data_IF_787822635731
#
_entry.id   IF_787822635731
#
_cell.length_a   1.000
_cell.length_b   1.000
_cell.length_c   1.000
_cell.angle_alpha   90.00
_cell.angle_beta   90.00
_cell.angle_gamma   90.00
#
_symmetry.space_group_name_H-M   'P 1'
#
loop_
_entity.id
_entity.type
_entity.pdbx_description
1 polymer ?
#
# COMPACT_ATOMS: atom_id res chain seq x y z
N UNK A 1 1.12 -39.02 -3.03
CA UNK A 1 2.17 -39.14 -2.73
C UNK A 1 3.00 -37.54 -2.38
N UNK A 2 3.70 -37.43 -1.73
CA UNK A 2 4.72 -35.92 -1.60
C UNK A 2 5.52 -35.30 -3.21
N UNK A 3 4.79 -34.53 -3.67
CA UNK A 3 5.60 -34.25 -4.65
C UNK A 3 7.22 -33.81 -3.95
N UNK A 4 8.26 -33.81 -5.04
CA UNK A 4 9.63 -33.79 -4.48
C UNK A 4 10.60 -33.32 -5.79
N UNK A 5 10.77 -32.47 -5.42
CA UNK A 5 12.26 -32.04 -6.45
C UNK A 5 13.41 -32.68 -6.44
N UNK A 6 14.35 -32.97 -7.09
CA UNK A 6 15.24 -33.12 -7.06
C UNK A 6 16.59 -31.82 -7.39
N UNK A 7 17.03 -31.77 -6.80
CA UNK A 7 18.91 -30.97 -6.93
C UNK A 7 20.29 -31.58 -6.80
N UNK A 8 20.65 -31.51 -7.72
CA UNK A 8 21.96 -32.30 -7.79
C UNK A 8 22.94 -31.20 -8.13
N UNK A 9 23.95 -31.27 -6.74
CA UNK A 9 25.30 -30.10 -6.10
C UNK A 9 26.45 -31.57 -6.51
N UNK A 10 27.66 -30.78 -7.21
CA UNK A 10 28.94 -31.24 -7.68
C UNK A 10 28.74 -32.95 -7.38
N UNK A 11 27.79 -33.78 -7.93
CA UNK A 11 27.10 -35.13 -7.79
C UNK A 11 26.60 -35.56 -6.73
N UNK A 12 25.79 -34.60 -5.98
CA UNK A 12 25.46 -35.38 -4.51
C UNK A 12 23.86 -34.87 -5.00
N UNK A 13 22.88 -36.10 -5.09
CA UNK A 13 21.52 -35.22 -5.16
C UNK A 13 20.81 -35.76 -3.38
N UNK A 14 19.78 -33.98 -3.75
CA UNK A 14 19.31 -33.80 -2.41
C UNK A 14 17.71 -33.90 -2.52
N UNK A 15 16.70 -33.95 -2.12
CA UNK A 15 15.62 -34.38 -2.06
C UNK A 15 15.18 -33.16 -1.26
N UNK A 16 13.98 -32.56 -2.47
CA UNK A 16 13.05 -31.30 -1.46
C UNK A 16 12.11 -31.18 -1.96
N UNK A 17 11.56 -31.27 -0.73
CA UNK A 17 9.96 -30.87 -0.68
C UNK A 17 9.31 -29.99 -1.71
N UNK A 18 8.35 -30.09 -2.32
CA UNK A 18 7.20 -29.31 -2.76
C UNK A 18 5.72 -29.50 -1.90
N UNK A 19 5.89 -27.88 -1.96
CA UNK A 19 4.68 -27.57 -0.97
C UNK A 19 3.71 -26.69 -2.11
N UNK A 20 2.11 -27.48 -2.01
CA UNK A 20 1.02 -26.50 -3.09
C UNK A 20 0.51 -26.27 -1.83
N UNK A 21 0.26 -24.54 -2.44
CA UNK A 21 -0.91 -23.88 -1.98
C UNK A 21 -2.04 -24.45 -2.12
N UNK A 22 -3.04 -23.62 -2.13
CA UNK A 22 -5.04 -23.73 -1.66
C UNK A 22 -5.02 -23.25 -3.42
N UNK A 23 -4.26 -22.12 -3.76
CA UNK A 23 -4.80 -21.77 -5.26
C UNK A 23 -3.70 -22.88 -6.20
N UNK A 24 -3.29 -23.92 -5.98
CA UNK A 24 -2.40 -24.49 -6.64
C UNK A 24 -0.93 -23.93 -7.32
N UNK A 25 -0.60 -23.10 -6.67
CA UNK A 25 0.94 -22.32 -6.46
C UNK A 25 1.64 -23.59 -5.86
N UNK A 26 2.84 -23.51 -6.61
CA UNK A 26 3.82 -24.34 -5.68
C UNK A 26 5.52 -23.82 -5.37
N UNK A 27 5.97 -24.11 -4.25
CA UNK A 27 7.23 -23.80 -4.06
C UNK A 27 8.09 -25.15 -3.26
N UNK A 28 9.43 -24.57 -4.01
CA UNK A 28 10.23 -26.19 -2.94
C UNK A 28 10.60 -25.51 -2.02
N UNK A 29 10.88 -26.08 -0.99
CA UNK A 29 10.89 -26.07 0.08
C UNK A 29 12.57 -26.07 0.66
N UNK A 30 13.22 -25.00 0.87
CA UNK A 30 14.68 -25.15 0.71
C UNK A 30 15.45 -24.39 1.79
N UNK A 31 14.50 -24.59 2.93
CA UNK A 31 14.92 -24.76 4.44
C UNK A 31 16.63 -25.61 5.07
N UNK A 32 15.99 -26.40 4.69
CA UNK A 32 17.37 -27.44 4.83
C UNK A 32 18.64 -26.92 3.39
N UNK A 33 18.36 -26.47 2.49
CA UNK A 33 19.34 -26.80 1.66
C UNK A 33 20.65 -26.45 1.96
N UNK A 34 20.95 -25.22 2.82
CA UNK A 34 21.97 -24.71 3.50
C UNK A 34 22.86 -26.03 3.88
N UNK A 35 22.03 -26.33 4.68
CA UNK A 35 22.92 -27.59 5.80
C UNK A 35 23.29 -28.45 4.94
N UNK A 36 22.65 -29.07 4.41
CA UNK A 36 22.90 -30.04 3.29
C UNK A 36 24.10 -30.16 2.15
N UNK A 37 23.96 -28.84 1.75
CA UNK A 37 24.77 -29.01 0.75
C UNK A 37 25.96 -27.76 0.92
N UNK A 38 26.04 -26.84 1.96
CA UNK A 38 26.83 -25.64 2.19
C UNK A 38 26.93 -24.43 0.99
N UNK A 39 25.66 -24.70 0.27
CA UNK A 39 25.16 -23.07 -0.36
C UNK A 39 24.00 -22.66 0.14
N UNK A 40 24.18 -21.49 -0.71
CA UNK A 40 22.34 -20.68 -0.83
C UNK A 40 21.88 -20.41 -2.13
N UNK A 41 20.61 -20.14 -2.16
CA UNK A 41 20.19 -19.35 -3.66
C UNK A 41 20.32 -17.96 -3.55
N UNK A 42 20.79 -17.72 -5.02
CA UNK A 42 20.99 -16.35 -4.94
C UNK A 42 20.02 -15.68 -6.04
N UNK A 43 19.00 -14.81 -5.35
CA UNK A 43 17.78 -14.08 -6.26
C UNK A 43 17.82 -12.48 -5.72
N UNK A 44 18.37 -11.66 -6.31
CA UNK A 44 18.25 -9.86 -5.95
C UNK A 44 17.10 -9.78 -6.35
N UNK A 45 16.20 -9.08 -5.17
CA UNK A 45 14.81 -8.39 -5.46
C UNK A 45 13.54 -9.85 -5.30
N UNK A 46 13.98 -10.62 -4.84
CA UNK A 46 13.29 -12.04 -4.13
C UNK A 46 12.14 -12.21 -5.03
N UNK A 47 12.57 -12.28 -6.79
CA UNK A 47 11.67 -12.96 -7.64
C UNK A 47 11.09 -14.07 -8.15
N UNK A 48 11.94 -15.16 -7.38
CA UNK A 48 11.37 -16.51 -6.97
C UNK A 48 11.79 -17.39 -6.09
N UNK A 49 11.56 -16.33 -5.18
CA UNK A 49 11.72 -16.56 -3.71
C UNK A 49 10.33 -16.56 -3.02
N UNK A 50 9.69 -17.41 -2.23
CA UNK A 50 8.34 -17.47 -1.66
C UNK A 50 8.95 -16.91 -0.54
N UNK A 51 8.13 -16.09 0.59
CA UNK A 51 9.24 -15.78 1.78
C UNK A 51 8.48 -16.15 3.02
N UNK A 52 7.16 -16.81 2.52
CA UNK A 52 6.45 -17.23 3.92
C UNK A 52 4.76 -17.90 3.01
N UNK A 53 4.66 -18.48 4.34
CA UNK A 53 3.06 -18.83 3.76
C UNK A 53 2.17 -17.43 4.18
N UNK A 54 0.75 -17.38 3.15
CA UNK A 54 0.14 -16.37 3.88
C UNK A 54 -1.59 -16.93 3.36
N UNK A 55 -2.95 -16.58 3.81
CA UNK A 55 -4.08 -16.68 4.08
C UNK A 55 -4.93 -15.56 3.44
N UNK A 56 -4.07 -14.22 3.61
CA UNK A 56 -4.69 -12.90 3.49
C UNK A 56 -5.21 -12.67 2.59
N UNK A 57 -4.18 -12.72 1.00
CA UNK A 57 -4.25 -12.20 -0.03
C UNK A 57 -4.15 -13.00 -1.04
N UNK A 58 -4.71 -13.42 -2.42
CA UNK A 58 -4.33 -14.10 -2.99
C UNK A 58 -4.54 -13.15 -4.51
N UNK A 59 -3.32 -13.61 -5.61
CA UNK A 59 -3.15 -12.77 -6.52
C UNK A 59 -2.63 -13.73 -7.95
N UNK A 60 -3.35 -13.47 -9.28
CA UNK A 60 -2.79 -13.83 -9.57
C UNK A 60 -2.73 -13.07 -11.29
N UNK A 61 -1.12 -12.34 -11.46
CA UNK A 61 -1.16 -11.83 -12.60
C UNK A 61 -1.75 -12.20 -13.96
N UNK A 62 -1.15 -13.40 -14.14
CA UNK A 62 -1.42 -13.72 -15.31
C UNK A 62 -3.20 -13.70 -15.61
N UNK A 63 -3.89 -14.08 -15.17
CA UNK A 63 -5.25 -14.14 -15.19
C UNK A 63 -6.45 -12.90 -14.63
N UNK A 64 -5.16 -11.72 -13.67
CA UNK A 64 -5.95 -10.61 -13.17
C UNK A 64 -7.12 -11.02 -12.24
N UNK A 65 -6.22 -12.01 -11.17
CA UNK A 65 -7.09 -11.89 -10.36
C UNK A 65 -6.32 -11.30 -8.94
N UNK A 66 -7.30 -10.82 -8.06
CA UNK A 66 -6.70 -10.38 -6.67
C UNK A 66 -8.69 -11.01 -5.91
N UNK A 67 -8.03 -11.71 -5.09
CA UNK A 67 -8.30 -11.88 -3.53
C UNK A 67 -8.27 -11.75 -2.34
N UNK A 68 -9.51 -10.94 -1.76
CA UNK A 68 -9.06 -10.59 -0.09
C UNK A 68 -9.87 -11.86 0.60
N UNK A 69 -9.04 -12.89 1.57
CA UNK A 69 -9.80 -13.80 1.80
C UNK A 69 -10.87 -14.99 1.27
N UNK A 70 -9.91 -14.88 -0.31
CA UNK A 70 -10.93 -15.70 -1.14
C UNK A 70 -12.12 -15.16 -1.77
N UNK A 71 -12.60 -13.91 -1.25
CA UNK A 71 -13.71 -13.10 -1.89
C UNK A 71 -12.78 -12.34 -2.90
N UNK A 72 -14.09 -12.04 -4.12
CA UNK A 72 -12.99 -11.26 -5.18
C UNK A 72 -12.84 -9.73 -4.96
N UNK A 73 -12.23 -9.06 -5.27
CA UNK A 73 -11.61 -7.86 -5.22
C UNK A 73 -13.13 -6.77 -5.62
N UNK A 74 -13.71 -7.53 -6.81
CA UNK A 74 -14.99 -6.99 -7.57
C UNK A 74 -16.19 -6.87 -6.20
N UNK A 75 -16.39 -8.07 -5.59
CA UNK A 75 -17.48 -8.69 -4.67
C UNK A 75 -17.33 -7.69 -3.38
N UNK A 76 -16.12 -7.41 -3.04
CA UNK A 76 -16.40 -6.33 -1.39
C UNK A 76 -15.97 -5.11 -1.86
N UNK A 77 -15.27 -4.54 -3.42
CA UNK A 77 -15.47 -3.35 -3.49
C UNK A 77 -17.04 -3.05 -3.46
N UNK A 78 -17.95 -3.71 -4.39
CA UNK A 78 -19.15 -3.63 -4.19
C UNK A 78 -20.07 -3.65 -3.07
N UNK A 79 -19.45 -4.44 -2.04
CA UNK A 79 -20.27 -5.28 -1.44
C UNK A 79 -20.01 -4.30 0.03
N UNK A 80 -19.20 -3.97 0.05
CA UNK A 80 -18.58 -3.84 1.55
C UNK A 80 -17.44 -2.80 1.98
N UNK A 81 -18.01 -1.99 2.84
CA UNK A 81 -17.41 -0.74 3.25
C UNK A 81 -15.70 -0.95 3.63
N UNK A 82 -15.25 -0.23 4.06
CA UNK A 82 -13.70 -0.09 4.13
C UNK A 82 -13.02 -1.02 5.27
N UNK A 83 -14.47 -0.43 6.69
CA UNK A 83 -14.02 -1.61 7.58
C UNK A 83 -14.38 -2.33 8.13
N UNK A 84 -15.03 -2.92 6.74
CA UNK A 84 -16.28 -4.51 6.37
C UNK A 84 -14.36 -5.45 6.04
N UNK A 85 -13.87 -4.78 5.08
CA UNK A 85 -12.66 -5.32 4.46
C UNK A 85 -11.90 -5.32 5.14
N UNK A 86 -11.72 -4.14 6.09
CA UNK A 86 -10.08 -3.80 6.99
C UNK A 86 -10.63 -4.82 8.08
N UNK A 87 -11.44 -5.03 8.65
CA UNK A 87 -11.81 -6.33 9.57
C UNK A 87 -11.39 -7.73 9.32
N UNK A 88 -12.12 -8.45 7.53
CA UNK A 88 -11.57 -9.11 6.83
C UNK A 88 -10.55 -9.44 6.77
N UNK A 89 -9.93 -8.77 6.67
CA UNK A 89 -8.02 -9.07 6.44
C UNK A 89 -7.53 -9.32 7.51
N UNK A 90 -7.74 -8.42 8.68
CA UNK A 90 -7.28 -8.49 9.85
C UNK A 90 -7.47 -9.64 10.96
N UNK A 91 -8.79 -10.25 10.27
CA UNK A 91 -9.06 -11.17 11.31
C UNK A 91 -9.94 -12.67 10.91
N UNK A 92 -9.98 -12.42 9.28
CA UNK A 92 -10.14 -13.45 8.59
C UNK A 92 -11.19 -13.86 8.38
N UNK A 93 -12.38 -13.27 8.54
CA UNK A 93 -13.98 -13.74 8.31
C UNK A 93 -14.36 -12.38 8.32
N UNK A 94 -15.81 -12.17 7.26
CA UNK A 94 -16.24 -10.67 7.55
C UNK A 94 -17.11 -10.67 8.42
N UNK A 95 -17.07 -9.45 9.17
CA UNK A 95 -17.67 -8.93 10.60
C UNK A 95 -19.16 -8.99 10.35
N UNK A 96 -19.63 -9.88 11.91
CA UNK A 96 -21.35 -9.75 11.91
C UNK A 96 -21.76 -8.21 12.46
N UNK A 97 -22.86 -7.80 11.82
CA UNK A 97 -23.35 -6.61 12.55
C UNK A 97 -22.65 -6.06 14.36
N UNK A 98 -22.32 -6.52 14.84
CA UNK A 98 -22.11 -6.37 16.55
C UNK A 98 -20.72 -6.75 16.05
N UNK A 99 -19.93 -7.35 15.35
CA UNK A 99 -18.29 -7.14 15.73
C UNK A 99 -18.02 -6.19 15.12
N UNK A 100 -18.69 -5.79 13.50
CA UNK A 100 -18.36 -4.41 12.85
C UNK A 100 -18.78 -3.04 13.95
N UNK A 101 -19.91 -2.89 14.56
CA UNK A 101 -20.31 -1.70 15.95
C UNK A 101 -19.15 -1.76 17.16
N UNK A 102 -18.48 -3.45 17.65
CA UNK A 102 -17.65 -3.55 18.27
C UNK A 102 -16.14 -2.92 17.91
N UNK A 103 -15.64 -3.11 16.72
CA UNK A 103 -14.92 -2.85 16.07
C UNK A 103 -14.51 -1.62 15.29
N UNK A 104 -15.66 -0.39 15.11
CA UNK A 104 -16.25 0.69 15.45
C UNK A 104 -15.55 1.56 16.56
N UNK A 105 -16.34 1.01 17.78
CA UNK A 105 -16.41 1.39 18.99
C UNK A 105 -15.07 1.13 19.44
N UNK A 106 -14.01 0.13 19.17
CA UNK A 106 -12.89 0.22 19.52
C UNK A 106 -12.17 1.16 19.13
N UNK A 107 -12.25 1.38 17.50
CA UNK A 107 -11.10 2.68 17.00
C UNK A 107 -11.99 4.01 17.26
N UNK A 108 -12.74 4.30 17.85
CA UNK A 108 -13.31 5.64 18.33
C UNK A 108 -12.96 5.59 19.70
N UNK A 109 -12.38 4.63 20.65
CA UNK A 109 -11.72 4.54 21.99
C UNK A 109 -10.43 5.16 21.44
N UNK A 110 -10.00 5.45 20.10
CA UNK A 110 -8.48 5.24 20.29
C UNK A 110 -7.96 6.94 19.28
N UNK A 111 -9.17 7.47 18.76
CA UNK A 111 -9.29 8.52 17.28
C UNK A 111 -8.00 9.15 18.48
N UNK A 112 -8.07 9.85 19.46
CA UNK A 112 -7.61 11.45 19.90
C UNK A 112 -6.02 10.79 20.48
N UNK A 113 -5.29 11.74 19.32
CA UNK A 113 -3.66 11.62 19.20
C UNK A 113 -3.29 12.59 20.71
N UNK A 114 -2.01 12.26 21.27
CA UNK A 114 -1.86 13.31 22.49
C UNK A 114 -1.44 14.21 21.93
N UNK A 115 -1.74 15.16 22.89
CA UNK A 115 -1.58 16.52 22.06
C UNK A 115 -0.21 17.05 22.44
N UNK A 116 0.78 16.49 22.58
CA UNK A 116 1.92 16.90 22.66
C UNK A 116 2.86 16.45 21.47
N UNK A 117 1.91 15.20 20.72
CA UNK A 117 2.04 15.27 19.14
C UNK A 117 1.89 16.12 18.15
N UNK A 118 1.56 17.55 18.42
CA UNK A 118 1.17 18.65 17.86
C UNK A 118 3.03 19.06 17.54
N UNK A 119 3.55 18.77 18.95
CA UNK A 119 4.79 19.98 19.06
C UNK A 119 5.42 19.10 17.89
N UNK A 120 5.35 17.57 18.08
CA UNK A 120 6.45 16.96 17.21
C UNK A 120 6.15 17.02 15.72
N UNK A 121 4.77 17.24 14.98
CA UNK A 121 4.54 17.70 13.56
C UNK A 121 4.90 19.15 13.04
N UNK A 122 4.47 20.18 14.55
CA UNK A 122 5.15 21.45 14.63
C UNK A 122 6.66 21.79 13.60
N UNK A 123 7.31 20.50 14.67
CA UNK A 123 8.48 20.64 14.36
C UNK A 123 9.21 20.65 13.22
N UNK A 124 8.35 20.22 12.08
CA UNK A 124 8.25 19.87 10.76
C UNK A 124 7.63 21.41 9.67
N UNK A 125 9.19 22.17 8.74
CA UNK A 125 8.85 22.83 7.88
C UNK A 125 7.62 22.78 7.30
N UNK A 126 6.39 23.56 7.06
CA UNK A 126 5.21 23.18 6.26
C UNK A 126 5.70 22.89 4.81
N UNK A 127 7.06 22.95 3.97
CA UNK A 127 7.42 22.14 3.05
C UNK A 127 7.83 21.20 3.47
N UNK A 128 7.85 20.06 4.32
CA UNK A 128 8.29 18.88 4.44
C UNK A 128 7.82 17.42 3.63
N UNK A 129 7.51 16.82 2.82
CA UNK A 129 6.80 16.27 2.45
C UNK A 129 5.73 15.29 3.23
N UNK A 130 4.48 15.20 2.51
CA UNK A 130 3.67 14.14 4.03
C UNK A 130 3.95 12.83 3.91
N UNK A 131 4.57 12.26 3.43
CA UNK A 131 5.04 10.58 3.95
C UNK A 131 6.44 10.33 4.38
N UNK A 132 7.13 11.82 4.46
CA UNK A 132 8.16 11.81 5.52
C UNK A 132 7.68 12.39 7.01
N UNK A 133 6.59 12.92 7.04
CA UNK A 133 6.31 13.53 8.03
C UNK A 133 5.09 12.36 8.51
N UNK A 134 4.32 11.96 7.75
CA UNK A 134 3.66 10.42 8.47
C UNK A 134 4.47 9.55 8.71
N UNK A 135 5.27 8.97 8.13
CA UNK A 135 6.78 8.27 8.45
C UNK A 135 7.14 8.49 10.04
N UNK A 136 7.20 9.46 10.38
CA UNK A 136 8.38 10.21 10.99
C UNK A 136 7.01 10.06 12.74
N UNK A 137 6.00 10.06 12.38
CA UNK A 137 4.44 10.86 13.37
C UNK A 137 4.11 9.54 13.58
N UNK A 138 4.41 8.22 12.82
CA UNK A 138 3.92 6.50 12.98
C UNK A 138 5.01 6.26 13.92
N UNK A 139 6.11 6.21 13.63
CA UNK A 139 7.51 6.09 14.77
C UNK A 139 6.81 6.87 16.03
N UNK A 140 6.74 7.90 15.70
CA UNK A 140 6.68 8.67 17.55
C UNK A 140 5.65 7.95 18.39
N UNK A 141 4.14 7.68 17.82
CA UNK A 141 3.59 7.01 18.57
C UNK A 141 4.07 6.05 19.61
N UNK A 142 5.04 5.08 18.90
CA UNK A 142 5.70 4.52 20.24
C UNK A 142 6.30 4.93 21.22
N UNK A 143 6.67 6.25 21.20
CA UNK A 143 7.32 6.92 22.69
C UNK A 143 5.59 6.96 23.66
N UNK A 144 4.75 7.43 23.27
CA UNK A 144 3.19 7.60 23.50
C UNK A 144 2.46 6.19 23.95
N UNK A 145 3.45 5.47 23.53
CA UNK A 145 2.03 3.91 23.74
C UNK A 145 4.00 2.50 23.53
N UNK A 146 4.44 2.64 24.38
CA UNK A 146 5.84 2.35 24.67
C UNK A 146 5.44 0.58 25.13
N UNK A 147 4.32 0.58 25.55
CA UNK A 147 4.19 -1.17 25.59
C UNK A 147 4.22 -2.08 24.60
N UNK A 148 4.84 -2.91 24.51
CA UNK A 148 5.15 -3.83 23.30
C UNK A 148 3.58 -4.70 22.94
N UNK A 149 3.40 -4.95 21.79
CA UNK A 149 1.77 -5.74 21.46
C UNK A 149 2.42 -6.94 21.73
N UNK A 150 1.44 -7.41 22.76
CA UNK A 150 1.64 -8.86 23.00
C UNK A 150 0.89 -9.57 21.91
N UNK A 151 1.15 -10.75 21.39
CA UNK A 151 0.19 -11.55 20.03
C UNK A 151 -0.23 -12.18 20.99
N UNK A 152 0.21 -13.09 21.87
CA UNK A 152 -0.06 -14.20 22.70
C UNK A 152 -1.62 -13.79 23.62
N UNK A 153 -2.11 -12.26 23.62
CA UNK A 153 -2.91 -11.87 24.67
C UNK A 153 -4.02 -10.94 23.10
N UNK A 154 -5.09 -11.85 23.11
CA UNK A 154 -5.99 -11.75 21.82
C UNK A 154 -6.68 -9.72 21.51
N UNK A 155 -6.88 -9.77 23.57
CA UNK A 155 -7.18 -8.26 23.78
C UNK A 155 -6.01 -7.11 23.54
N UNK A 156 -5.25 -7.29 23.92
CA UNK A 156 -4.23 -6.22 23.77
C UNK A 156 -3.78 -6.29 22.55
N UNK A 157 -3.81 -7.25 21.73
CA UNK A 157 -3.79 -7.29 19.76
C UNK A 157 -4.90 -6.67 19.53
N UNK A 158 -6.11 -7.10 19.76
CA UNK A 158 -6.98 -6.38 19.05
C UNK A 158 -7.34 -4.76 19.67
N UNK A 159 -7.14 -4.25 20.39
CA UNK A 159 -6.59 -2.86 21.09
C UNK A 159 -5.75 -2.05 20.62
N UNK A 160 -4.67 -2.45 20.31
CA UNK A 160 -3.15 -2.25 19.04
C UNK A 160 -4.08 -2.09 18.05
N UNK A 161 -4.70 -3.23 16.88
CA UNK A 161 -5.09 -2.78 15.96
C UNK A 161 -5.99 -1.65 16.12
N UNK A 162 -7.02 -1.68 16.97
CA UNK A 162 -8.08 -0.19 16.86
C UNK A 162 -7.45 0.94 17.15
N UNK A 163 -6.40 0.91 18.06
CA UNK A 163 -5.39 2.43 18.46
C UNK A 163 -4.95 2.11 16.54
N UNK A 164 -3.95 1.82 16.24
CA UNK A 164 -3.10 1.60 15.00
C UNK A 164 -4.41 2.61 13.85
N UNK A 165 -5.30 1.62 13.70
CA UNK A 165 -6.42 2.31 12.57
C UNK A 165 -6.85 3.69 13.07
N UNK A 166 -7.14 4.15 14.14
CA UNK A 166 -7.82 5.08 14.98
C UNK A 166 -6.63 6.52 14.71
N UNK A 167 -5.36 5.83 15.14
CA UNK A 167 -4.64 7.48 15.48
C UNK A 167 -3.46 7.52 14.13
N UNK A 168 -3.78 6.40 13.11
CA UNK A 168 -2.70 6.40 12.04
C UNK A 168 -3.69 7.87 10.88
N UNK A 169 -4.92 7.54 11.20
CA UNK A 169 -5.77 8.21 10.42
C UNK A 169 -5.72 9.43 10.45
N UNK A 170 -5.85 9.91 11.74
CA UNK A 170 -5.63 11.27 12.21
C UNK A 170 -4.48 11.63 12.07
N UNK A 171 -3.16 11.49 12.15
CA UNK A 171 -1.99 11.79 12.25
C UNK A 171 -1.67 11.84 10.27
N UNK A 172 -2.23 11.10 9.46
CA UNK A 172 -2.11 11.05 8.01
C UNK A 172 -2.56 12.36 7.58
N UNK A 173 -3.77 12.93 8.19
CA UNK A 173 -4.78 13.97 7.99
C UNK A 173 -4.00 15.23 8.28
N UNK A 174 -3.26 14.99 9.59
CA UNK A 174 -2.16 15.69 10.18
C UNK A 174 -1.44 16.46 9.47
N UNK A 175 -1.10 15.90 8.31
CA UNK A 175 0.41 15.98 7.87
C UNK A 175 -0.36 17.11 6.03
N UNK A 176 -1.47 16.81 5.82
CA UNK A 176 -2.36 17.63 4.89
C UNK A 176 -2.43 19.39 5.97
N UNK A 177 -2.62 18.83 6.76
CA UNK A 177 -3.39 20.31 7.68
C UNK A 177 -2.26 21.40 7.29
N UNK A 178 -0.68 20.43 8.12
CA UNK A 178 0.29 20.79 8.43
C UNK A 178 0.73 21.41 7.05
N UNK A 179 1.33 21.13 5.83
CA UNK A 179 0.93 21.37 4.52
C UNK A 179 0.14 22.50 4.21
N UNK A 180 -1.17 22.77 3.91
CA UNK A 180 -2.06 23.40 3.80
C UNK A 180 -2.11 24.81 4.97
N UNK A 181 -0.81 24.56 5.93
CA UNK A 181 -0.95 25.88 7.18
C UNK A 181 -2.56 25.90 7.65
N UNK A 182 -3.38 24.78 7.70
CA UNK A 182 -4.89 24.56 8.72
C UNK A 182 -4.40 24.67 10.23
N UNK A 183 -5.50 24.43 10.92
CA UNK A 183 -5.56 24.04 12.01
C UNK A 183 -5.75 22.57 12.36
N UNK A 184 -5.18 21.60 13.01
CA UNK A 184 -5.51 20.53 13.08
C UNK A 184 -6.72 20.34 13.76
N UNK A 185 -7.13 19.55 13.09
CA UNK A 185 -8.57 18.93 13.11
C UNK A 185 -9.03 17.91 14.11
N UNK A 186 -9.95 17.34 14.83
CA UNK A 186 -10.23 16.20 15.68
C UNK A 186 -11.13 15.35 15.05
N UNK A 187 -11.02 14.02 15.34
CA UNK A 187 -12.12 12.83 14.66
C UNK A 187 -13.54 13.74 15.51
N UNK A 188 -14.69 12.92 14.77
CA UNK A 188 -15.74 12.98 15.56
C UNK A 188 -16.31 11.40 15.76
N UNK A 189 -16.41 11.39 16.66
CA UNK A 189 -17.07 9.83 17.09
C UNK A 189 -18.27 9.83 16.86
N UNK A 190 -19.11 10.60 16.14
CA UNK A 190 -20.28 10.63 15.69
C UNK A 190 -20.82 10.23 14.25
N UNK A 191 -19.58 10.32 13.47
CA UNK A 191 -19.41 10.16 11.99
C UNK A 191 -18.48 8.68 11.37
N UNK A 192 -18.78 8.64 10.13
CA UNK A 192 -18.07 6.66 9.92
C UNK A 192 -16.93 7.58 9.94
N UNK A 193 -16.16 6.39 9.55
CA UNK A 193 -14.52 6.25 9.40
C UNK A 193 -14.03 6.57 7.88
N UNK A 194 -14.51 6.90 7.11
CA UNK A 194 -14.30 7.98 5.65
C UNK A 194 -15.11 9.12 5.59
N UNK A 195 -15.70 8.94 6.58
CA UNK A 195 -16.45 10.46 6.47
C UNK A 195 -15.62 11.60 7.28
N UNK A 196 -15.16 10.58 8.61
CA UNK A 196 -14.53 11.38 9.48
C UNK A 196 -12.98 11.75 8.39
N UNK A 197 -12.90 10.72 7.80
CA UNK A 197 -11.44 10.70 6.78
C UNK A 197 -11.82 12.53 6.08
N UNK A 198 -12.82 12.67 5.61
CA UNK A 198 -12.96 13.70 4.88
C UNK A 198 -13.14 15.23 5.83
N UNK A 199 -13.94 15.17 6.88
CA UNK A 199 -13.62 16.01 8.10
C UNK A 199 -12.39 16.62 8.32
N UNK A 200 -11.72 15.31 8.47
CA UNK A 200 -10.60 15.88 9.44
C UNK A 200 -9.50 16.27 8.18
N UNK A 201 -9.49 16.32 6.93
CA UNK A 201 -8.89 17.03 5.77
C UNK A 201 -9.34 18.56 5.47
N UNK A 202 -10.77 18.22 5.39
CA UNK A 202 -11.34 19.94 4.56
C UNK A 202 -12.12 20.82 5.56
N UNK A 203 -12.59 20.35 6.62
CA UNK A 203 -13.60 21.09 7.47
C UNK A 203 -12.45 22.40 8.39
N UNK A 204 -12.84 23.46 7.93
CA UNK A 204 -12.64 25.05 8.16
C UNK A 204 -13.15 25.15 10.06
N UNK A 205 -12.59 25.88 10.62
CA UNK A 205 -13.36 26.66 11.88
C UNK A 205 -14.44 27.49 11.58
N UNK A 206 -14.24 27.98 10.04
CA UNK A 206 -15.09 29.18 10.18
C UNK A 206 -16.24 28.82 9.25
N UNK A 207 -16.58 27.67 9.14
CA UNK A 207 -17.93 27.57 8.52
C UNK A 207 -18.46 25.78 9.28
N UNK A 208 -19.48 25.45 8.77
CA UNK A 208 -20.34 24.24 8.58
C UNK A 208 -19.49 23.08 7.25
N UNK A 209 -19.41 22.17 7.46
CA UNK A 209 -18.51 21.37 6.43
C UNK A 209 -19.43 19.93 6.14
N UNK A 210 -19.51 19.71 5.58
CA UNK A 210 -20.58 18.59 4.67
C UNK A 210 -20.09 17.88 3.41
N UNK A 211 -19.46 16.36 3.58
CA UNK A 211 -19.08 15.60 2.12
C UNK A 211 -20.17 14.88 1.83
N UNK A 212 -20.26 15.25 -0.14
CA UNK A 212 -20.83 14.37 -0.67
C UNK A 212 -21.02 12.93 -0.29
N UNK A 213 -22.21 11.95 -0.32
CA UNK A 213 -22.18 10.70 -0.44
C UNK A 213 -21.64 9.98 -1.32
N UNK A 214 -21.87 10.18 -2.58
CA UNK A 214 -20.88 9.81 -3.71
C UNK A 214 -19.27 10.14 -3.75
N UNK A 215 -18.61 10.76 -2.77
CA UNK A 215 -17.29 11.48 -2.43
C UNK A 215 -16.90 10.43 -1.53
N UNK A 216 -17.65 10.16 -0.27
CA UNK A 216 -17.68 9.56 0.69
C UNK A 216 -17.64 7.64 0.27
N UNK A 217 -18.58 7.49 -0.67
CA UNK A 217 -18.40 5.70 -1.51
C UNK A 217 -17.29 5.85 -2.24
N UNK A 218 -16.95 6.96 -2.97
CA UNK A 218 -15.67 6.77 -3.99
C UNK A 218 -14.74 6.67 -3.45
N UNK A 219 -14.35 7.59 -2.28
CA UNK A 219 -13.06 6.72 -1.11
C UNK A 219 -12.87 5.95 -0.43
N UNK A 220 -14.47 5.36 -0.19
CA UNK A 220 -14.64 3.85 0.87
C UNK A 220 -13.65 2.99 -0.31
N UNK A 221 -14.46 3.29 -1.62
CA UNK A 221 -13.46 2.19 -2.84
C UNK A 221 -12.94 2.04 -2.86
N UNK A 222 -11.55 3.24 -3.05
CA UNK A 222 -10.39 3.48 -2.73
C UNK A 222 -9.74 2.85 -1.84
N UNK A 223 -10.06 2.99 -0.60
CA UNK A 223 -9.38 2.73 0.77
C UNK A 223 -9.50 1.41 0.31
N UNK A 224 -10.57 0.56 0.07
CA UNK A 224 -10.80 -1.11 -0.30
C UNK A 224 -9.37 -1.79 -1.47
N UNK A 225 -9.47 -0.86 -2.69
CA UNK A 225 -9.04 -1.23 -3.77
C UNK A 225 -7.70 -1.13 -3.41
N UNK A 226 -6.84 -0.29 -2.53
CA UNK A 226 -5.24 -0.24 -1.88
C UNK A 226 -5.69 -0.94 -0.59
N UNK A 227 -6.16 -1.75 0.20
CA UNK A 227 -6.22 -2.02 1.32
C UNK A 227 -5.16 -3.22 1.52
N UNK A 228 -4.69 -4.31 0.50
CA UNK A 228 -3.68 -5.08 0.81
C UNK A 228 -3.37 -5.61 -0.70
N UNK A 229 -2.08 -5.86 -0.77
CA UNK A 229 -1.69 -6.56 -1.97
C UNK A 229 -0.32 -7.25 -2.26
N UNK A 230 -0.81 -8.43 -1.26
CA UNK A 230 0.16 -9.82 -1.16
C UNK A 230 1.47 -8.91 -0.55
N UNK A 231 2.66 -9.63 -0.91
CA UNK A 231 3.90 -9.75 -0.39
C UNK A 231 4.96 -8.56 -1.44
N UNK A 232 4.33 -7.28 -1.68
CA UNK A 232 4.65 -5.98 -2.16
C UNK A 232 5.62 -5.76 -1.12
N UNK A 233 6.81 -4.46 -1.55
CA UNK A 233 8.40 -4.01 -0.91
C UNK A 233 7.29 -3.40 0.76
N UNK A 234 6.34 -2.80 0.52
CA UNK A 234 5.90 -2.63 1.75
C UNK A 234 5.73 -3.19 3.11
N UNK A 235 5.15 -4.46 2.47
CA UNK A 235 4.13 -5.52 3.09
C UNK A 235 5.39 -5.88 3.48
N UNK A 236 6.29 -6.86 2.92
CA UNK A 236 8.25 -6.90 3.38
C UNK A 236 8.61 -6.59 4.10
N UNK A 237 8.75 -5.26 3.86
CA UNK A 237 9.18 -4.08 5.12
C UNK A 237 8.25 -4.61 5.94
N UNK A 238 6.87 -4.41 6.69
CA UNK A 238 6.72 -4.79 7.62
C UNK A 238 6.72 -6.06 7.93
N UNK A 239 6.79 -6.78 7.23
CA UNK A 239 7.28 -8.30 8.08
C UNK A 239 8.65 -8.34 8.85
N UNK A 240 9.29 -7.85 7.69
CA UNK A 240 10.73 -8.23 7.86
C UNK A 240 11.35 -7.15 9.37
N UNK A 241 10.58 -5.75 9.41
CA UNK A 241 11.09 -5.49 10.98
C UNK A 241 10.04 -6.06 11.78
N UNK A 242 8.88 -6.30 11.66
CA UNK A 242 8.05 -6.96 12.81
C UNK A 242 8.60 -8.26 13.43
N UNK A 243 9.42 -9.02 12.43
CA UNK A 243 10.12 -10.12 12.54
C UNK A 243 11.24 -10.16 13.74
N UNK A 244 12.01 -8.86 14.15
CA UNK A 244 12.70 -8.76 15.43
C UNK A 244 11.86 -8.68 16.39
N UNK A 245 10.63 -8.51 16.31
CA UNK A 245 9.47 -8.43 17.10
C UNK A 245 9.38 -7.07 17.64
N UNK A 246 9.63 -6.11 16.87
CA UNK A 246 9.18 -4.53 16.57
C UNK A 246 7.66 -4.53 16.48
N UNK A 247 7.14 -3.17 17.12
CA UNK A 247 5.79 -3.66 17.73
C UNK A 247 4.76 -2.59 15.88
N UNK A 248 3.68 -2.69 16.21
CA UNK A 248 2.89 -2.24 15.17
C UNK A 248 3.68 -0.75 14.38
N UNK A 249 3.50 0.27 15.19
CA UNK A 249 3.72 1.68 14.63
C UNK A 249 5.10 1.99 14.28
N UNK A 250 5.98 0.94 15.09
CA UNK A 250 7.08 0.57 13.84
C UNK A 250 7.59 0.41 13.00
N UNK A 251 6.84 -1.29 12.70
CA UNK A 251 6.75 -1.47 11.36
C UNK A 251 6.22 -1.17 10.28
N UNK A 252 4.94 -0.40 11.03
CA UNK A 252 4.15 0.52 9.74
C UNK A 252 4.62 2.19 9.45
N UNK A 253 5.55 2.39 10.24
CA UNK A 253 6.74 3.39 9.76
C UNK A 253 7.64 3.14 8.66
N UNK A 254 7.79 1.69 8.82
CA UNK A 254 8.98 1.48 7.96
C UNK A 254 8.12 1.00 6.48
N UNK A 255 6.94 0.72 6.94
CA UNK A 255 5.87 0.33 5.94
C UNK A 255 5.95 1.45 4.93
N UNK A 256 5.75 2.91 5.47
CA UNK A 256 5.33 3.93 4.96
C UNK A 256 6.46 4.24 4.13
N UNK A 257 7.59 3.99 4.89
CA UNK A 257 9.18 4.75 4.27
C UNK A 257 9.06 3.95 3.18
N UNK A 258 9.04 2.67 3.00
CA UNK A 258 8.96 1.60 1.57
C UNK A 258 8.10 1.99 0.66
N UNK A 259 6.95 2.35 1.07
CA UNK A 259 5.84 2.91 0.02
C UNK A 259 6.05 4.40 -0.33
N UNK A 260 6.65 5.46 0.09
CA UNK A 260 7.34 6.67 -0.29
C UNK A 260 8.32 5.72 -1.66
N UNK A 261 8.31 5.19 -1.00
CA UNK A 261 9.54 5.46 -2.86
C UNK A 261 9.14 5.39 -3.95
N UNK A 262 9.96 5.84 -5.09
CA UNK A 262 9.13 6.08 -6.22
C UNK A 262 8.96 5.11 -7.05
N UNK A 263 9.83 4.00 -6.84
CA UNK A 263 9.55 2.49 -7.65
C UNK A 263 8.01 1.62 -6.67
N UNK A 264 7.42 2.38 -5.79
CA UNK A 264 6.56 1.68 -5.09
C UNK A 264 5.13 2.26 -5.06
N UNK A 265 5.02 3.24 -3.82
CA UNK A 265 3.60 3.90 -3.64
C UNK A 265 3.48 5.64 -4.20
N UNK A 266 4.67 5.98 -5.36
CA UNK A 266 5.18 7.10 -6.07
C UNK A 266 4.62 7.24 -7.42
N UNK A 267 3.76 5.85 -7.81
CA UNK A 267 3.50 6.01 -9.19
C UNK A 267 2.48 6.95 -9.35
N UNK A 268 1.01 7.14 -7.89
CA UNK A 268 -0.05 7.89 -8.41
C UNK A 268 0.19 9.43 -8.60
N UNK A 269 1.39 9.70 -7.76
CA UNK A 269 1.63 11.09 -7.89
C UNK A 269 2.85 11.24 -9.35
N UNK A 270 3.04 10.33 -9.87
CA UNK A 270 3.95 10.53 -10.87
C UNK A 270 3.26 10.42 -12.34
N UNK A 271 1.61 9.80 -11.83
CA UNK A 271 0.82 10.40 -13.33
C UNK A 271 0.36 11.11 -13.33
N UNK A 272 -0.15 12.38 -12.40
CA UNK A 272 -0.58 13.46 -12.52
C UNK A 272 0.63 14.73 -12.48
N UNK A 273 1.80 14.72 -12.10
CA UNK A 273 3.35 15.40 -12.72
C UNK A 273 3.29 14.98 -14.04
N UNK A 274 3.26 13.90 -14.62
CA UNK A 274 3.50 13.56 -16.25
C UNK A 274 2.15 14.18 -17.45
N UNK A 275 0.59 14.27 -16.75
CA UNK A 275 -0.05 14.76 -17.05
C UNK A 275 -0.15 16.55 -16.71
N UNK A 276 0.34 16.95 -16.18
CA UNK A 276 1.11 18.09 -15.61
C UNK A 276 2.23 19.08 -16.76
N UNK A 277 2.83 18.11 -17.19
CA UNK A 277 4.23 17.83 -18.26
C UNK A 277 3.71 18.01 -19.71
N UNK A 278 2.57 17.06 -20.15
CA UNK A 278 2.04 17.05 -21.10
C UNK A 278 1.13 18.78 -21.09
N UNK A 279 0.49 18.78 -20.04
CA UNK A 279 -1.06 20.31 -20.55
C UNK A 279 0.55 21.13 -20.89
N UNK A 280 1.72 21.34 -19.76
CA UNK A 280 2.83 22.35 -19.85
C UNK A 280 3.12 22.85 -21.38
N UNK A 281 3.10 21.47 -21.72
CA UNK A 281 3.76 21.23 -23.58
C UNK A 281 2.39 21.32 -24.28
N UNK A 282 1.20 21.97 -24.24
CA UNK A 282 0.32 21.92 -24.77
C UNK A 282 -0.82 21.06 -25.47
N UNK A 283 -0.51 20.03 -24.41
CA UNK A 283 -1.77 19.69 -24.44
C UNK A 283 -1.59 17.99 -25.54
N UNK A 284 -0.53 18.11 -26.43
CA UNK A 284 -0.62 16.60 -27.41
C UNK A 284 0.28 15.19 -26.71
N UNK A 285 -1.61 14.48 -26.53
CA UNK A 285 -1.15 13.40 -26.37
C UNK A 285 -0.44 12.19 -27.17
N UNK A 286 -0.57 12.78 -28.03
CA UNK A 286 0.24 11.82 -29.69
C UNK A 286 1.70 11.95 -29.36
N UNK A 287 2.30 13.25 -29.31
CA UNK A 287 3.63 13.04 -28.69
C UNK A 287 4.17 12.46 -28.13
N UNK A 288 3.24 12.23 -26.30
CA UNK A 288 3.82 11.95 -25.47
C UNK A 288 3.88 10.42 -25.70
N UNK A 289 2.86 9.53 -26.35
CA UNK A 289 2.64 8.19 -26.47
C UNK A 289 3.94 8.68 -27.49
N UNK A 290 4.62 8.86 -28.46
CA UNK A 290 5.46 8.80 -29.49
C UNK A 290 6.72 8.66 -28.51
N UNK A 291 6.69 9.20 -27.61
CA UNK A 291 7.79 9.12 -26.24
C UNK A 291 8.28 7.88 -26.08
N UNK A 292 7.09 7.74 -25.41
CA UNK A 292 6.61 6.72 -24.47
C UNK A 292 6.92 5.06 -25.54
N UNK A 293 7.11 5.50 -26.71
CA UNK A 293 7.14 4.12 -27.69
C UNK A 293 8.60 4.61 -28.14
N UNK A 294 9.68 5.59 -27.81
CA UNK A 294 11.25 5.38 -28.18
C UNK A 294 11.58 4.64 -27.15
N UNK A 295 12.34 3.91 -27.62
CA UNK A 295 13.79 3.18 -26.53
C UNK A 295 14.96 4.16 -25.56
N UNK A 296 15.28 5.14 -26.58
CA UNK A 296 16.06 6.35 -26.69
C UNK A 296 15.41 7.28 -25.75
N UNK A 297 13.84 7.70 -25.62
CA UNK A 297 13.61 8.71 -24.84
C UNK A 297 13.55 8.32 -23.56
N UNK A 298 14.05 8.88 -22.19
CA UNK A 298 13.36 8.56 -21.21
C UNK A 298 12.07 8.59 -20.75
N UNK A 299 11.40 9.06 -21.06
CA UNK A 299 9.78 9.17 -20.51
C UNK A 299 9.04 7.84 -20.55
N UNK A 300 8.35 8.32 -19.60
CA UNK A 300 7.67 6.81 -19.29
C UNK A 300 6.05 7.14 -18.71
N UNK A 301 4.89 6.08 -19.96
CA UNK A 301 3.46 6.93 -19.35
C UNK A 301 3.63 5.82 -18.05
N UNK A 302 3.19 7.09 -17.25
CA UNK A 302 3.14 6.74 -15.85
C UNK A 302 1.55 6.43 -15.55
N UNK A 303 1.29 5.35 -14.46
CA UNK A 303 -0.38 4.53 -14.39
C UNK A 303 -0.83 3.85 -15.69
N UNK A 304 0.16 3.41 -16.24
CA UNK A 304 -0.20 2.36 -17.05
C UNK A 304 0.84 1.29 -16.95
N UNK A 305 0.27 -0.19 -17.26
CA UNK A 305 0.73 -1.28 -17.17
C UNK A 305 1.00 -1.70 -15.56
N UNK A 306 1.19 -3.16 -15.17
CA UNK A 306 1.59 -3.36 -14.10
C UNK A 306 3.02 -4.10 -13.59
N UNK A 307 3.76 -4.25 -12.62
CA UNK A 307 4.63 -4.90 -12.12
C UNK A 307 4.04 -6.53 -12.35
N UNK A 308 3.10 -6.76 -11.49
CA UNK A 308 2.03 -8.18 -11.63
C UNK A 308 1.61 -8.31 -12.46
N UNK A 309 0.33 -7.48 -12.55
CA UNK A 309 -0.55 -8.12 -13.75
C UNK A 309 0.11 -8.03 -14.78
N UNK A 310 0.06 -8.84 -15.90
CA UNK A 310 -0.02 -9.16 -17.14
C UNK A 310 -1.33 -8.92 -18.13
N UNK A 311 -2.44 -9.10 -17.72
CA UNK A 311 -3.32 -8.73 -17.80
C UNK A 311 -4.27 -7.50 -17.23
N UNK A 312 -5.76 -7.22 -18.00
CA UNK A 312 -5.84 -6.00 -16.94
C UNK A 312 -6.26 -6.01 -15.93
N UNK A 313 -5.56 -4.88 -15.14
CA UNK A 313 -5.66 -4.87 -13.80
C UNK A 313 -7.14 -4.99 -13.17
N UNK A 314 -8.12 -5.54 -12.51
CA UNK A 314 -9.41 -5.42 -11.70
C UNK A 314 -10.10 -4.71 -11.46
N UNK A 315 -8.60 -3.89 -10.29
CA UNK A 315 -9.48 -2.53 -9.77
C UNK A 315 -9.49 -1.84 -10.37
N UNK A 316 -8.94 -1.40 -11.43
CA UNK A 316 -8.92 -0.59 -12.58
C UNK A 316 -10.49 0.01 -12.98
N UNK A 317 -11.19 -1.07 -13.23
CA UNK A 317 -12.66 -0.99 -14.22
C UNK A 317 -13.35 -0.20 -12.71
N UNK A 318 -13.15 -0.39 -11.83
CA UNK A 318 -14.01 -0.14 -10.45
C UNK A 318 -13.56 1.32 -10.24
N UNK A 319 -12.65 1.51 -10.07
CA UNK A 319 -12.31 2.97 -9.87
C UNK A 319 -12.63 3.50 -10.99
N UNK A 320 -12.55 3.41 -12.15
CA UNK A 320 -12.85 4.50 -13.13
C UNK A 320 -13.96 4.91 -13.10
N UNK A 321 -15.31 3.54 -13.02
CA UNK A 321 -16.80 4.16 -12.60
C UNK A 321 -16.57 5.03 -11.69
N UNK A 322 -16.27 5.17 -10.29
CA UNK A 322 -16.03 5.92 -9.83
C UNK A 322 -15.68 7.74 -9.73
N UNK A 323 -14.24 6.87 -10.70
CA UNK A 323 -14.22 8.70 -10.86
C UNK A 323 -14.76 8.91 -11.44
N UNK A 324 -15.62 8.74 -12.42
CA UNK A 324 -16.68 8.95 -13.76
C UNK A 324 -17.74 9.81 -12.71
N UNK A 325 -18.40 9.06 -11.92
CA UNK A 325 -19.34 9.71 -10.68
C UNK A 325 -18.78 10.68 -9.81
N UNK A 326 -17.94 10.68 -9.40
CA UNK A 326 -16.86 12.03 -8.29
C UNK A 326 -16.59 13.05 -9.40
N UNK A 327 -16.10 13.00 -10.25
CA UNK A 327 -16.42 13.97 -11.84
C UNK A 327 -17.67 14.73 -12.27
N UNK A 328 -18.16 14.18 -12.22
CA UNK A 328 -20.21 14.61 -12.76
C UNK A 328 -20.99 15.05 -11.62
N UNK A 329 -20.52 14.99 -10.21
CA UNK A 329 -21.21 15.28 -8.98
C UNK A 329 -20.48 16.20 -8.72
N UNK A 330 -18.93 16.80 -8.90
CA UNK A 330 -18.00 17.79 -8.24
C UNK A 330 -18.71 19.16 -9.34
N UNK A 331 -18.76 18.85 -10.93
CA UNK A 331 -18.69 19.54 -12.05
C UNK A 331 -17.45 20.42 -12.19
N UNK A 332 -16.64 19.57 -11.59
CA UNK A 332 -14.96 20.10 -11.83
C UNK A 332 -14.47 20.20 -12.95
N UNK A 333 -14.34 21.59 -13.90
CA UNK A 333 -13.33 21.32 -15.43
C UNK A 333 -12.01 21.84 -14.97
N UNK A 334 -11.68 20.50 -15.17
CA UNK A 334 -9.57 20.78 -14.92
C UNK A 334 -9.37 20.33 -16.68
N UNK A 335 -8.49 20.89 -16.93
CA UNK A 335 -7.46 20.20 -18.21
C UNK A 335 -6.95 19.27 -18.26
N UNK A 336 -6.11 19.28 -17.01
CA UNK A 336 -5.13 17.97 -16.82
C UNK A 336 -6.09 16.63 -16.94
N UNK A 337 -7.27 16.75 -16.41
CA UNK A 337 -8.75 15.94 -16.62
C UNK A 337 -8.62 15.15 -18.02
N UNK A 338 -8.92 16.57 -18.70
CA UNK A 338 -9.42 16.32 -20.06
C UNK A 338 -8.50 15.58 -20.78
N UNK A 339 -7.35 16.49 -20.71
CA UNK A 339 -5.52 15.28 -21.01
C UNK A 339 -5.73 13.60 -20.34
N UNK A 340 -5.77 13.65 -19.36
CA UNK A 340 -6.07 12.08 -18.52
C UNK A 340 -6.73 11.19 -19.84
N UNK A 341 -8.04 11.93 -19.81
CA UNK A 341 -9.17 11.16 -20.82
C UNK A 341 -8.69 10.88 -22.34
N UNK A 342 -8.08 12.34 -22.83
CA UNK A 342 -7.60 11.97 -24.39
C UNK A 342 -6.35 10.76 -24.01
N UNK A 343 -5.34 10.84 -23.44
CA UNK A 343 -4.45 10.11 -23.11
C UNK A 343 -4.82 8.38 -23.02
N UNK A 344 -6.07 7.93 -22.02
CA UNK A 344 -5.86 7.31 -21.83
C UNK A 344 -7.36 6.31 -23.33
N UNK A 345 -7.80 7.22 -23.96
CA UNK A 345 -8.21 6.47 -25.12
C UNK A 345 -7.05 6.32 -26.14
N UNK A 346 -6.29 7.46 -26.50
CA UNK A 346 -5.35 7.02 -27.26
C UNK A 346 -4.38 5.68 -27.16
N UNK A 347 -3.58 5.62 -26.02
CA UNK A 347 -3.46 4.64 -25.37
C UNK A 347 -4.20 3.04 -25.37
N UNK A 348 -5.16 3.24 -25.56
CA UNK A 348 -5.99 2.25 -25.81
C UNK A 348 -6.27 1.25 -27.16
N UNK A 349 -6.29 2.48 -27.69
CA UNK A 349 -6.57 2.52 -29.12
C UNK A 349 -5.33 2.24 -29.73
N UNK A 350 -3.93 2.79 -29.48
CA UNK A 350 -2.76 2.36 -30.37
C UNK A 350 -2.21 0.96 -29.90
N UNK A 351 -1.51 0.10 -31.15
CA UNK A 351 -1.30 -1.21 -31.01
C UNK A 351 0.30 -2.08 -30.26
N UNK A 352 0.58 -0.45 -30.32
CA UNK A 352 2.22 -1.16 -29.08
C UNK A 352 1.91 -1.10 -28.03
N UNK A 353 0.55 -0.22 -27.44
CA UNK A 353 0.38 -0.75 -25.74
C UNK A 353 -0.57 -1.74 -25.61
N UNK A 354 -1.50 -2.12 -26.80
CA UNK A 354 -2.23 -3.29 -26.54
C UNK A 354 -1.27 -4.30 -26.87
N UNK A 355 -0.51 -4.49 -27.70
CA UNK A 355 0.39 -5.82 -27.60
C UNK A 355 1.55 -5.96 -26.51
N UNK A 356 1.47 -5.24 -25.59
CA UNK A 356 2.49 -5.29 -24.25
C UNK A 356 1.78 -5.09 -22.97
N UNK A 357 -0.09 -5.37 -23.04
CA UNK A 357 -0.98 -5.37 -22.07
C UNK A 357 -0.55 -4.17 -21.10
N UNK A 358 -0.35 -2.79 -21.82
CA UNK A 358 0.19 -1.48 -21.24
C UNK A 358 -1.38 -0.42 -20.76
N UNK A 359 -2.40 -1.32 -19.77
CA UNK A 359 -3.67 -0.66 -19.33
C UNK A 359 -3.37 0.29 -18.72
N UNK A 360 -4.24 1.19 -18.34
CA UNK A 360 -4.39 2.36 -17.08
C UNK A 360 -4.63 1.09 -16.34
N UNK A 361 -3.95 1.39 -14.91
CA UNK A 361 -4.27 1.03 -13.60
C UNK A 361 -4.57 1.65 -12.68
N UNK A 362 -5.12 1.15 -11.31
CA UNK A 362 -5.82 2.05 -10.10
C UNK A 362 -5.30 3.10 -10.01
N UNK A 363 -3.85 3.49 -9.85
CA UNK A 363 -2.92 4.74 -9.49
C UNK A 363 -3.54 5.87 -10.82
N UNK A 364 -4.03 5.65 -11.99
CA UNK A 364 -4.34 6.47 -12.94
C UNK A 364 -5.45 6.71 -12.42
N UNK A 365 -6.59 5.87 -12.09
CA UNK A 365 -7.77 6.57 -11.65
C UNK A 365 -7.57 7.53 -10.45
N UNK A 366 -7.28 6.63 -9.45
CA UNK A 366 -7.16 7.42 -8.14
C UNK A 366 -6.21 8.76 -7.75
N UNK A 367 -5.60 8.93 -8.83
CA UNK A 367 -4.77 10.06 -9.08
C UNK A 367 -6.00 11.19 -9.11
N UNK A 368 -6.65 11.25 -10.59
CA UNK A 368 -7.38 11.66 -11.26
C UNK A 368 -8.65 12.11 -9.61
N UNK A 369 -9.43 11.26 -9.29
CA UNK A 369 -10.53 11.32 -7.80
C UNK A 369 -9.93 12.63 -7.07
N UNK A 370 -8.48 11.88 -6.43
CA UNK A 370 -7.81 12.56 -5.26
C UNK A 370 -7.26 14.49 -5.85
N UNK A 371 -7.25 14.61 -7.16
CA UNK A 371 -6.98 16.07 -7.70
C UNK A 371 -8.46 16.31 -7.79
N UNK A 372 -9.75 15.81 -8.56
CA UNK A 372 -10.35 16.33 -8.27
C UNK A 372 -11.23 16.84 -6.65
N UNK A 373 -11.04 16.25 -5.74
CA UNK A 373 -10.87 16.68 -4.35
C UNK A 373 -10.43 17.78 -4.14
N UNK A 374 -9.39 17.87 -4.87
CA UNK A 374 -8.47 19.27 -4.37
C UNK A 374 -7.44 19.07 -3.43
N UNK A 375 -7.18 17.40 -2.98
CA UNK A 375 -5.60 16.76 -2.72
C UNK A 375 -4.64 17.26 -3.17
N UNK A 376 -3.87 17.63 -2.81
CA UNK A 376 -2.60 18.30 -3.09
C UNK A 376 -1.66 16.54 -3.76
N UNK A 377 -0.84 16.64 -4.72
CA UNK A 377 -0.53 15.87 -5.54
C UNK A 377 0.64 14.62 -4.30
N UNK A 378 1.30 15.62 -3.97
CA UNK A 378 2.36 14.78 -2.48
C UNK A 378 1.93 14.26 -1.66
N UNK A 379 0.46 14.17 -1.53
CA UNK A 379 -0.54 13.46 -0.41
C UNK A 379 -1.06 12.16 -1.12
N UNK A 380 -0.73 12.13 -2.58
CA UNK A 380 -1.28 11.10 -3.12
C UNK A 380 -0.98 9.91 -2.31
N UNK A 381 0.64 9.21 -2.02
CA UNK A 381 0.81 7.87 -1.52
C UNK A 381 0.43 7.75 -0.05
N UNK A 382 -0.07 9.19 0.82
CA UNK A 382 -0.30 9.53 2.20
C UNK A 382 -2.02 8.30 1.95
N UNK A 383 -2.39 8.84 0.97
CA UNK A 383 -3.86 8.24 0.78
C UNK A 383 -3.81 6.64 0.37
N UNK A 384 -3.03 6.36 -0.14
CA UNK A 384 -1.88 4.97 -0.68
C UNK A 384 -2.16 4.55 1.13
N UNK A 385 -1.38 4.74 1.45
CA UNK A 385 -1.11 4.75 3.05
C UNK A 385 -2.11 4.00 3.96
N UNK A 386 -2.93 4.90 4.19
CA UNK A 386 -4.18 4.93 4.75
C UNK A 386 -4.79 3.78 4.04
N UNK A 387 -5.36 3.58 3.11
CA UNK A 387 -6.31 2.22 2.69
C UNK A 387 -4.75 1.25 2.88
N UNK A 388 -3.83 1.33 2.96
CA UNK A 388 -3.09 -0.15 3.14
C UNK A 388 -3.01 -0.54 3.72
N UNK A 389 -3.58 0.39 5.50
CA UNK A 389 -2.58 0.20 6.12
C UNK A 389 -3.36 -1.34 7.43
N UNK A 390 -4.73 -1.42 6.67
CA UNK A 390 -4.99 -3.16 7.23
C UNK A 390 -3.85 -3.93 6.77
N UNK A 391 -4.30 -3.93 5.90
CA UNK A 391 -2.78 -4.90 5.07
C UNK A 391 -1.73 -5.17 5.79
N UNK A 392 -1.11 -3.96 6.34
CA UNK A 392 0.34 -3.97 6.46
C UNK A 392 -0.08 -4.75 8.35
N UNK A 393 -1.40 -4.39 9.15
CA UNK A 393 -1.52 -5.10 10.42
C UNK A 393 -2.00 -6.46 9.99
N UNK A 394 -2.57 -6.78 9.11
CA UNK A 394 -3.25 -8.25 8.53
C UNK A 394 -1.95 -8.94 8.55
N UNK A 395 -0.80 -8.62 7.67
CA UNK A 395 0.42 -9.18 7.57
C UNK A 395 1.52 -9.06 8.47
N UNK A 396 1.76 -8.07 9.32
CA UNK A 396 2.54 -8.26 10.52
C UNK A 396 1.60 -9.23 11.78
N UNK A 397 0.48 -9.37 11.63
CA UNK A 397 -0.53 -10.03 12.42
C UNK A 397 -0.01 -11.50 12.44
N UNK A 398 0.17 -12.03 11.04
CA UNK A 398 -0.03 -13.42 10.72
C UNK A 398 1.23 -14.11 10.92
N UNK A 399 2.56 -13.01 10.67
CA UNK A 399 3.45 -13.39 11.02
C UNK A 399 4.31 -13.94 12.39
N UNK A 400 3.19 -13.00 13.05
CA UNK A 400 3.30 -13.20 15.05
C UNK A 400 2.91 -13.88 15.54
N UNK A 401 1.85 -13.94 14.97
CA UNK A 401 0.72 -15.46 15.30
C UNK A 401 1.44 -16.79 15.01
N UNK A 402 2.40 -16.79 13.84
CA UNK A 402 2.71 -18.00 13.48
C UNK A 402 3.94 -18.42 13.09
N UNK A 403 4.59 -17.40 14.25
CA UNK A 403 5.68 -17.35 15.17
C UNK A 403 7.05 -17.84 14.43
N UNK A 404 7.01 -16.83 13.14
CA UNK A 404 7.59 -16.46 11.96
C UNK A 404 9.32 -16.01 12.42
N UNK A 405 10.24 -17.27 11.92
CA UNK A 405 11.58 -17.07 12.51
C UNK A 405 12.17 -15.45 11.75
N UNK A 406 13.23 -14.87 12.68
CA UNK A 406 13.80 -13.77 11.97
C UNK A 406 14.19 -13.45 10.76
N UNK A 407 14.01 -12.38 9.86
CA UNK A 407 14.02 -12.03 8.84
C UNK A 407 15.39 -11.48 8.78
N UNK A 408 16.59 -12.24 8.06
CA UNK A 408 17.90 -12.41 7.82
C UNK A 408 18.82 -13.33 7.21
N UNK A 409 18.31 -12.43 5.78
CA UNK A 409 18.82 -12.87 4.68
C UNK A 409 20.54 -12.90 4.76
N UNK A 410 20.55 -13.93 3.65
CA UNK A 410 22.45 -14.49 3.21
C UNK A 410 22.96 -13.13 2.20
N UNK A 411 24.10 -13.34 1.95
CA UNK A 411 24.87 -12.70 0.78
C UNK A 411 26.26 -13.54 0.18
N UNK A 412 26.61 -13.59 -1.26
CA UNK A 412 27.63 -14.02 -1.23
C UNK A 412 28.65 -13.10 -1.68
N UNK A 413 29.58 -13.04 -0.84
CA UNK A 413 30.84 -11.93 -0.07
C UNK A 413 32.17 -11.37 -1.56
N UNK A 414 31.67 -10.74 -2.64
CA UNK A 414 32.28 -10.31 -3.24
C UNK A 414 33.85 -9.74 -3.08
N UNK A 415 33.85 -9.37 -1.91
CA UNK A 415 34.85 -8.07 -1.32
C UNK A 415 36.34 -8.62 -1.26
N UNK A 416 37.50 -8.11 -0.59
CA UNK A 416 38.30 -8.49 -0.33
C UNK A 416 38.58 -9.45 0.50
N UNK A 417 39.38 -10.54 0.16
CA UNK A 417 39.60 -11.62 1.13
C UNK A 417 40.52 -11.01 2.67
N UNK A 418 40.60 -11.51 3.70
CA UNK A 418 41.31 -11.39 4.37
C UNK A 418 42.54 -10.86 4.69
N UNK A 419 42.76 -9.13 4.53
CA UNK A 419 44.45 -8.59 4.15
C UNK A 419 44.76 -7.48 5.74
N UNK A 420 45.77 -7.69 6.09
CA UNK A 420 46.47 -7.41 7.34
C UNK A 420 46.24 -5.94 6.95
N UNK A 421 46.19 -5.66 8.12
CA UNK A 421 46.06 -4.11 8.72
C UNK A 421 47.19 -3.10 8.67
N UNK A 422 47.07 -2.18 8.00
CA UNK A 422 48.28 -1.63 7.24
C UNK A 422 48.21 -0.09 8.28
N UNK A 423 48.20 0.02 9.49
CA UNK A 423 48.53 1.41 10.05
C UNK A 423 49.76 2.14 9.41
N UNK A 424 49.43 3.67 8.79
CA UNK A 424 50.23 4.53 8.40
C UNK A 424 50.72 5.36 9.63
N UNK A 425 50.31 5.28 10.64
CA UNK A 425 50.46 6.42 12.45
C UNK A 425 51.93 5.38 12.62
#
# INVERSE_FOLDING_TARGET
MSKIATLEVDGQKIELPVITGSENESAIDINKLRDLTGIITLDPGYKNSGSCKSEITFLDGELGILRYRGYSIEDVAEKASFLEVSYLLIFGELPTAKELEQFENGIKKHTLVNEEMKNIIDGFPKTAHPMGVLSALTSALTAFNPKAVNVENEKEMYEAICKTMGKFLVIATWTYRKTMGYPLNYYDNTTGYVENFMQLMFKLPTGPYSASPIVIDALDKLFILHADHEQNCSTSTVRMVGSSHAGLFASISAGVSALWGPLHGGANQAVLEMLEEINKDGGDTEKFLAKAKDKNDPFRLMGFGHRVYKSFDPRAKIIKKAAKEVMDTLGVEDPILEIAKKLEAAALEDEYFKSRNLYPNVDFYSGIIYRALGIPTDMFTVMFAIGRLPGWIAQWKEMRENKEPIGRPRQIYTGHPLREFKSNK
#
